data_IF_012649458487
#
_entry.id   IF_012649458487
#
_cell.length_a   1.000
_cell.length_b   1.000
_cell.length_c   1.000
_cell.angle_alpha   90.00
_cell.angle_beta   90.00
_cell.angle_gamma   90.00
#
_symmetry.space_group_name_H-M   'P 1'
#
loop_
_entity.id
_entity.type
_entity.pdbx_description
1 polymer ?
#
# COMPACT_ATOMS: atom_id res chain seq x y z
N UNK A 1 -8.11 -32.99 4.55
CA UNK A 1 -6.56 -32.94 3.80
C UNK A 1 -6.95 -31.82 3.05
N UNK A 2 -6.48 -30.74 3.31
CA UNK A 2 -6.50 -29.24 2.37
C UNK A 2 -5.10 -29.85 1.29
N UNK A 3 -5.12 -29.78 -0.12
CA UNK A 3 -3.42 -30.04 -0.63
C UNK A 3 -3.61 -28.30 -1.33
N UNK A 4 -2.10 -27.25 -1.17
CA UNK A 4 -2.45 -26.24 -1.94
C UNK A 4 -1.16 -25.96 -3.36
N UNK A 5 -1.38 -25.83 -3.90
CA UNK A 5 -0.35 -25.64 -5.34
C UNK A 5 0.88 -24.95 -5.23
N UNK A 6 1.81 -24.95 -4.54
CA UNK A 6 3.11 -23.99 -4.32
C UNK A 6 2.59 -22.93 -5.64
N UNK A 7 2.82 -23.29 -6.74
CA UNK A 7 3.02 -22.59 -8.00
C UNK A 7 2.08 -21.84 -8.44
N UNK A 8 1.01 -21.78 -7.91
CA UNK A 8 -0.32 -20.94 -7.42
C UNK A 8 -0.26 -19.67 -6.87
N UNK A 9 0.70 -19.52 -5.97
CA UNK A 9 0.86 -18.41 -5.10
C UNK A 9 1.85 -17.78 -5.74
N UNK A 10 0.90 -16.39 -5.96
CA UNK A 10 2.33 -15.38 -6.50
C UNK A 10 2.76 -14.89 -5.38
N UNK A 11 4.26 -13.84 -5.67
CA UNK A 11 4.41 -13.25 -4.75
C UNK A 11 3.95 -12.22 -3.96
N UNK A 12 3.93 -12.31 -2.91
CA UNK A 12 3.33 -11.11 -1.58
C UNK A 12 4.15 -9.89 -1.49
N UNK A 13 3.47 -8.83 -1.74
CA UNK A 13 4.22 -7.51 -0.96
C UNK A 13 3.85 -6.79 0.01
N UNK A 14 3.87 -5.95 0.55
CA UNK A 14 3.38 -4.98 1.63
C UNK A 14 3.01 -3.71 0.69
N UNK A 15 2.29 -3.19 1.20
CA UNK A 15 1.72 -1.83 0.24
C UNK A 15 1.43 -0.70 1.14
N UNK A 16 1.70 -0.94 2.65
CA UNK A 16 0.83 0.29 3.56
C UNK A 16 1.90 0.15 4.94
N UNK A 17 1.57 0.66 5.96
CA UNK A 17 1.87 1.47 7.01
C UNK A 17 2.22 0.32 8.22
N UNK A 18 0.90 -0.64 7.91
CA UNK A 18 0.54 -2.16 8.78
C UNK A 18 1.39 -3.37 8.13
N UNK A 19 1.80 -4.64 8.98
CA UNK A 19 2.13 -5.42 8.24
C UNK A 19 1.00 -6.57 7.71
N UNK A 20 0.11 -6.15 8.25
CA UNK A 20 -1.62 -6.67 7.79
C UNK A 20 -1.98 -6.44 6.29
N UNK A 21 -1.32 -5.58 5.83
CA UNK A 21 -1.70 -4.31 4.11
C UNK A 21 -0.74 -4.95 3.49
N UNK A 22 -0.72 -6.24 3.47
CA UNK A 22 -0.34 -7.58 2.39
C UNK A 22 -1.24 -7.95 0.89
N UNK A 23 -0.66 -8.06 -0.05
CA UNK A 23 -1.50 -8.29 -1.07
C UNK A 23 0.05 -9.11 -2.55
N UNK A 24 -0.83 -9.83 -3.43
CA UNK A 24 -0.17 -10.46 -4.58
C UNK A 24 0.64 -9.06 -5.22
N UNK A 25 1.81 -9.52 -6.07
CA UNK A 25 2.52 -8.39 -6.98
C UNK A 25 1.13 -8.53 -8.05
N UNK A 26 0.37 -9.01 -8.51
CA UNK A 26 -0.74 -9.06 -9.55
C UNK A 26 -1.88 -8.91 -9.14
N UNK A 27 -2.13 -7.99 -8.34
CA UNK A 27 -3.33 -7.25 -7.86
C UNK A 27 -3.48 -6.49 -7.69
N UNK A 28 -4.32 -5.36 -7.37
CA UNK A 28 -4.69 -3.69 -7.08
C UNK A 28 -4.32 -3.33 -6.02
N UNK A 29 -4.13 -2.18 -5.15
CA UNK A 29 -4.13 -1.95 -4.12
C UNK A 29 -5.39 -1.44 -3.73
N UNK A 30 -6.64 -1.94 -2.37
CA UNK A 30 -7.75 -1.69 -2.14
C UNK A 30 -7.72 0.13 -2.22
N UNK A 31 -8.95 0.29 -3.06
CA UNK A 31 -9.76 1.81 -2.00
C UNK A 31 -9.83 2.06 -0.60
N UNK A 32 -9.31 2.93 0.14
CA UNK A 32 -9.81 3.16 1.52
C UNK A 32 -11.27 2.96 1.42
N UNK A 33 -11.93 4.08 0.87
CA UNK A 33 -12.94 4.00 0.84
C UNK A 33 -13.90 2.83 0.73
N UNK A 34 -13.33 1.48 0.54
CA UNK A 34 -14.10 0.21 0.19
C UNK A 34 -13.99 -0.29 2.06
N UNK A 35 -13.17 -0.10 2.34
CA UNK A 35 -13.00 -0.87 4.14
C UNK A 35 -14.57 0.32 5.02
N UNK A 36 -14.53 -0.62 5.63
CA UNK A 36 -16.16 -0.98 6.66
C UNK A 36 -15.39 -0.06 7.79
N UNK A 37 -14.49 -0.77 8.11
CA UNK A 37 -13.76 -0.46 9.64
C UNK A 37 -13.07 1.17 9.24
N UNK A 38 -13.47 2.30 10.06
CA UNK A 38 -12.49 3.56 9.40
C UNK A 38 -11.07 3.35 10.28
N UNK A 39 -10.28 2.34 11.20
CA UNK A 39 -9.20 2.40 11.47
C UNK A 39 -8.36 1.24 10.31
N UNK A 40 -9.03 0.50 9.83
CA UNK A 40 -8.66 0.04 8.34
C UNK A 40 -8.66 1.12 7.28
N UNK A 41 -9.50 2.07 6.99
CA UNK A 41 -9.58 2.76 6.27
C UNK A 41 -8.74 3.95 6.30
N UNK A 42 -8.67 4.36 7.29
CA UNK A 42 -7.54 5.81 7.87
C UNK A 42 -6.03 4.74 7.91
N UNK A 43 -5.77 3.92 8.18
CA UNK A 43 -4.49 3.23 7.57
C UNK A 43 -4.39 2.89 6.46
N UNK A 44 -5.23 2.75 5.24
CA UNK A 44 -5.12 2.75 4.00
C UNK A 44 -4.98 4.18 3.52
N UNK A 45 -5.77 5.12 3.75
CA UNK A 45 -5.39 6.26 3.56
C UNK A 45 -4.25 7.32 3.41
N UNK A 46 -3.72 7.10 4.94
CA UNK A 46 -2.15 7.39 5.62
C UNK A 46 -1.30 6.74 4.55
N UNK A 47 -1.49 4.99 3.94
CA UNK A 47 -0.36 4.16 3.56
C UNK A 47 -0.26 4.87 2.18
N UNK A 48 -1.61 5.29 1.01
CA UNK A 48 -1.48 5.62 0.15
C UNK A 48 -0.96 7.40 0.08
N UNK A 49 -1.40 8.51 1.27
CA UNK A 49 -0.89 9.49 1.48
C UNK A 49 0.58 9.63 1.70
N UNK A 50 1.00 8.63 1.91
CA UNK A 50 2.86 8.83 1.70
C UNK A 50 3.34 8.60 0.70
N UNK A 51 3.11 7.98 -0.27
CA UNK A 51 3.20 8.17 -1.41
C UNK A 51 2.55 8.58 -2.87
N UNK A 52 1.66 9.15 -2.18
CA UNK A 52 0.82 10.42 -3.10
C UNK A 52 1.32 11.82 -2.71
N UNK A 53 2.66 12.14 -1.59
CA UNK A 53 3.02 13.33 -1.26
C UNK A 53 4.33 13.31 -2.07
N UNK A 54 4.02 13.91 -3.56
CA UNK A 54 4.52 14.73 -4.04
C UNK A 54 5.97 14.58 -3.77
N UNK A 55 6.56 14.17 -5.29
CA UNK A 55 8.24 14.50 -5.91
C UNK A 55 7.91 15.61 -6.07
N UNK A 56 8.43 16.93 -4.59
CA UNK A 56 9.09 17.65 -4.71
C UNK A 56 10.12 18.11 -5.65
N UNK A 57 9.97 18.71 -7.18
CA UNK A 57 10.74 18.65 -8.18
C UNK A 57 12.08 19.22 -7.60
N UNK A 58 13.14 18.54 -7.57
CA UNK A 58 14.38 19.20 -7.18
C UNK A 58 14.78 20.26 -7.61
N UNK A 59 14.20 20.88 -8.55
CA UNK A 59 13.90 22.04 -8.90
C UNK A 59 13.97 23.37 -8.41
N UNK A 60 12.79 23.21 -7.10
CA UNK A 60 12.37 23.82 -6.30
C UNK A 60 13.41 24.16 -5.00
N UNK A 61 14.78 24.78 -5.43
CA UNK A 61 15.66 25.09 -4.95
C UNK A 61 15.46 26.41 -3.22
N UNK A 62 14.15 26.15 -2.88
CA UNK A 62 14.03 26.67 -1.93
C UNK A 62 13.85 25.52 -0.65
N UNK A 63 15.30 25.40 0.04
CA UNK A 63 15.86 25.22 1.29
C UNK A 63 16.50 23.87 1.71
N UNK A 64 18.17 24.30 1.28
CA UNK A 64 19.10 24.16 2.17
C UNK A 64 19.42 25.41 2.87
N UNK A 65 18.66 26.35 3.55
CA UNK A 65 19.79 27.17 4.31
C UNK A 65 19.34 26.93 5.77
#
# INVERSE_FOLDING_TARGET
MVTLQAAEIAPQVTWGTNPGQVISVTDNIPDPASFSDPVERASAEKALGLYGAEIRDPADGSRYR
#
